data_IF_534522799188
#
_entry.id   IF_534522799188
#
_cell.length_a   1.000
_cell.length_b   1.000
_cell.length_c   1.000
_cell.angle_alpha   90.00
_cell.angle_beta   90.00
_cell.angle_gamma   90.00
#
_symmetry.space_group_name_H-M   'P 1'
#
loop_
_entity.id
_entity.type
_entity.pdbx_description
1 polymer ?
#
# COMPACT_ATOMS: atom_id res chain seq x y z
N UNK A 1 26.74 -6.59 0.40
CA UNK A 1 26.32 -5.87 1.90
C UNK A 1 25.49 -5.43 1.49
N UNK A 2 24.36 -5.92 1.94
CA UNK A 2 22.92 -6.06 2.32
C UNK A 2 22.52 -5.49 3.29
N UNK A 3 22.89 -3.69 3.44
CA UNK A 3 22.08 -3.37 4.52
C UNK A 3 20.74 -3.95 5.01
N UNK A 4 20.50 -4.90 5.78
CA UNK A 4 19.07 -5.16 6.04
C UNK A 4 18.25 -4.24 6.66
N UNK A 5 17.30 -3.54 5.77
CA UNK A 5 16.08 -2.64 6.20
C UNK A 5 15.61 -3.19 6.98
N UNK A 6 15.23 -2.55 8.11
CA UNK A 6 14.58 -2.63 9.51
C UNK A 6 13.20 -2.66 9.26
N UNK A 7 12.33 -3.58 9.62
CA UNK A 7 11.04 -3.93 9.57
C UNK A 7 9.88 -2.70 9.41
N UNK A 8 10.42 -1.91 10.70
CA UNK A 8 10.16 -0.78 11.10
C UNK A 8 9.54 0.31 9.45
N UNK A 9 10.76 0.63 8.70
CA UNK A 9 10.84 1.14 7.82
C UNK A 9 10.36 0.37 6.35
N UNK A 10 9.88 -0.69 6.31
CA UNK A 10 9.31 -1.04 5.52
C UNK A 10 8.16 -0.69 5.55
N UNK A 11 7.46 -1.15 6.92
CA UNK A 11 5.78 -0.66 7.41
C UNK A 11 5.76 0.68 6.81
N UNK A 12 6.23 1.58 7.75
CA UNK A 12 6.41 2.81 6.96
C UNK A 12 6.32 3.43 5.78
N UNK A 13 7.16 2.65 4.59
CA UNK A 13 6.83 2.35 3.28
C UNK A 13 5.60 2.01 2.79
N UNK A 14 4.98 1.30 3.36
CA UNK A 14 3.41 0.51 2.90
C UNK A 14 2.49 1.41 3.41
N UNK A 15 2.38 2.52 4.07
CA UNK A 15 1.92 3.10 5.15
C UNK A 15 1.73 4.54 3.84
N UNK A 16 3.02 5.14 3.05
CA UNK A 16 3.04 5.83 2.64
C UNK A 16 2.71 5.72 1.28
N UNK A 17 3.10 4.69 0.72
CA UNK A 17 2.70 3.79 -0.66
C UNK A 17 1.08 4.09 -0.86
N UNK A 18 0.19 3.55 0.75
CA UNK A 18 -0.73 3.51 0.31
C UNK A 18 -1.52 4.69 0.10
N UNK A 19 -1.61 6.01 0.86
CA UNK A 19 -1.51 7.43 0.69
C UNK A 19 -1.15 7.94 -0.30
N UNK A 20 0.02 7.58 -1.05
CA UNK A 20 0.34 8.06 -2.19
C UNK A 20 -0.59 6.96 -3.79
N UNK A 21 -0.89 6.33 -3.34
CA UNK A 21 -1.61 5.37 -4.16
C UNK A 21 -3.01 6.04 -4.24
N UNK A 22 -3.57 5.95 -3.36
CA UNK A 22 -4.67 6.76 -2.82
C UNK A 22 -4.95 7.90 -3.51
N UNK A 23 -4.32 8.80 -3.28
CA UNK A 23 -4.28 10.21 -3.81
C UNK A 23 -4.04 9.46 -5.03
N UNK A 24 -3.28 8.90 -5.73
CA UNK A 24 -3.02 8.84 -7.30
C UNK A 24 -4.36 8.69 -7.98
N UNK A 25 -5.14 7.35 -7.15
CA UNK A 25 -6.60 6.89 -7.90
C UNK A 25 -7.74 8.25 -7.74
N UNK A 26 -7.48 9.42 -6.88
CA UNK A 26 -8.17 10.43 -6.59
C UNK A 26 -7.83 11.39 -8.34
N UNK A 27 -6.45 11.90 -8.44
CA UNK A 27 -5.98 13.15 -8.64
C UNK A 27 -5.73 12.73 -9.90
N UNK A 28 -5.21 11.16 -10.73
CA UNK A 28 -4.97 10.94 -11.63
C UNK A 28 -3.80 11.51 -12.33
N UNK A 29 -3.28 12.13 -11.42
CA UNK A 29 -1.92 12.93 -11.74
C UNK A 29 -0.66 11.64 -11.93
N UNK A 30 0.21 12.56 -12.33
CA UNK A 30 1.69 11.39 -13.15
C UNK A 30 2.14 10.99 -11.13
N UNK A 31 2.87 9.92 -11.39
CA UNK A 31 3.45 9.32 -10.00
C UNK A 31 4.97 9.96 -9.64
N UNK A 32 5.25 10.56 -10.79
CA UNK A 32 6.75 11.89 -10.22
C UNK A 32 6.09 12.49 -9.49
N UNK A 33 4.68 12.86 -10.00
CA UNK A 33 4.73 14.55 -8.95
C UNK A 33 4.06 14.22 -7.80
N UNK A 34 3.55 12.72 -7.89
CA UNK A 34 2.80 12.34 -6.54
C UNK A 34 4.13 12.46 -5.85
N UNK A 35 5.16 11.44 -6.19
CA UNK A 35 6.25 11.35 -5.27
C UNK A 35 6.77 12.67 -5.03
N UNK A 36 7.03 13.28 -5.45
CA UNK A 36 7.70 14.48 -5.43
C UNK A 36 6.81 15.44 -3.98
N UNK A 37 5.65 15.04 -4.45
CA UNK A 37 4.82 15.89 -3.23
C UNK A 37 4.89 15.42 -1.72
N UNK A 38 5.03 13.91 -1.61
CA UNK A 38 5.11 13.02 -0.60
C UNK A 38 6.64 13.44 0.12
N UNK A 39 8.11 13.32 -1.25
CA UNK A 39 9.22 13.41 -0.45
C UNK A 39 9.63 14.97 -0.28
N UNK A 40 9.02 16.06 -1.06
CA UNK A 40 9.64 17.33 -0.16
C UNK A 40 8.81 17.05 0.89
N UNK A 41 7.85 16.90 1.51
CA UNK A 41 7.31 16.53 2.95
C UNK A 41 7.04 18.00 3.77
N UNK A 42 6.03 18.18 4.04
CA UNK A 42 6.03 19.04 5.12
C UNK A 42 5.90 20.34 5.34
N UNK A 43 5.56 21.56 4.59
CA UNK A 43 5.44 23.14 4.56
C UNK A 43 3.98 23.21 4.14
N UNK A 44 3.18 22.10 4.82
CA UNK A 44 1.77 22.42 5.45
C UNK A 44 1.72 22.80 6.88
N UNK A 45 1.61 24.05 7.27
CA UNK A 45 1.68 23.98 8.96
C UNK A 45 2.23 23.35 10.20
N UNK A 46 3.52 23.66 10.43
CA UNK A 46 3.53 22.84 11.66
C UNK A 46 3.36 23.43 12.99
N UNK A 47 1.67 23.90 12.83
CA UNK A 47 1.08 24.49 13.99
C UNK A 47 -0.29 23.46 14.43
N UNK A 48 0.10 23.04 15.51
CA UNK A 48 -0.48 21.88 16.62
C UNK A 48 -1.00 20.54 15.79
N UNK A 49 -0.08 20.10 16.13
CA UNK A 49 -0.17 18.19 16.65
C UNK A 49 0.85 17.22 17.01
N UNK A 50 1.55 17.66 18.13
CA UNK A 50 2.51 16.32 18.70
C UNK A 50 1.75 15.11 18.41
N UNK A 51 2.33 13.95 18.28
CA UNK A 51 2.83 12.62 17.33
C UNK A 51 3.39 12.37 16.38
N UNK A 52 4.18 11.16 16.69
CA UNK A 52 5.25 10.54 16.03
C UNK A 52 4.71 9.77 14.69
N UNK A 53 4.15 10.71 13.98
CA UNK A 53 4.32 10.36 12.43
C UNK A 53 5.59 10.16 11.56
N UNK A 54 6.06 8.95 11.13
CA UNK A 54 7.15 8.23 10.65
C UNK A 54 7.26 10.04 9.49
N UNK A 55 9.14 10.17 9.10
CA UNK A 55 8.90 10.76 8.18
C UNK A 55 9.44 9.87 7.06
N UNK A 56 8.98 10.66 5.51
CA UNK A 56 9.20 9.73 4.29
C UNK A 56 10.90 9.98 4.21
N UNK A 57 11.72 9.81 4.81
CA UNK A 57 13.23 10.17 5.04
C UNK A 57 13.93 9.06 5.46
N UNK A 58 14.81 8.60 5.16
CA UNK A 58 15.97 7.71 5.35
C UNK A 58 16.42 8.60 6.62
N UNK A 59 16.96 7.36 7.63
CA UNK A 59 16.41 6.20 7.72
C UNK A 59 15.11 5.47 8.15
N UNK A 60 14.30 6.32 8.42
CA UNK A 60 13.16 5.94 9.35
C UNK A 60 12.04 5.07 8.11
N UNK A 61 12.00 5.65 6.60
CA UNK A 61 11.56 4.75 5.68
C UNK A 61 12.53 4.21 5.00
N UNK A 62 11.63 3.46 4.32
CA UNK A 62 12.89 2.93 3.03
C UNK A 62 12.08 3.49 2.28
N UNK A 63 12.61 4.25 1.25
CA UNK A 63 12.69 5.23 0.29
C UNK A 63 12.50 4.65 -0.22
N UNK A 64 13.47 3.82 -1.42
CA UNK A 64 13.42 2.50 -2.17
C UNK A 64 12.34 1.73 -2.33
N UNK A 65 11.91 1.06 -1.37
CA UNK A 65 10.64 0.14 -1.12
C UNK A 65 9.28 1.34 -1.44
N UNK A 66 9.25 1.99 -0.73
CA UNK A 66 7.75 2.92 -1.39
C UNK A 66 8.11 3.01 -2.69
N UNK A 67 9.02 3.83 -3.53
CA UNK A 67 8.90 3.98 -4.79
C UNK A 67 8.45 3.10 -5.98
N UNK A 68 9.27 1.55 -5.32
CA UNK A 68 9.31 0.60 -5.86
C UNK A 68 7.63 0.25 -5.80
N UNK A 69 7.10 0.25 -4.77
CA UNK A 69 5.48 0.06 -4.53
C UNK A 69 4.54 0.76 -5.26
N UNK A 70 4.75 2.54 -4.98
CA UNK A 70 3.42 3.10 -5.69
C UNK A 70 4.42 2.85 -7.36
N UNK A 71 5.13 3.10 -7.98
CA UNK A 71 5.77 3.01 -9.50
C UNK A 71 4.90 1.53 -9.72
N UNK A 72 5.30 0.48 -9.36
CA UNK A 72 4.86 -0.88 -9.70
C UNK A 72 3.27 -1.29 -9.56
N UNK A 73 2.43 -0.91 -8.51
CA UNK A 73 0.93 -0.31 -8.69
C UNK A 73 0.52 0.31 -9.11
N UNK A 74 0.84 1.37 -9.77
CA UNK A 74 0.65 2.57 -10.86
C UNK A 74 0.62 1.97 -12.31
N UNK A 75 1.64 1.62 -12.35
CA UNK A 75 2.26 0.42 -13.72
C UNK A 75 1.63 -0.52 -13.98
N UNK A 76 0.63 -1.13 -13.06
CA UNK A 76 0.13 -2.90 -13.09
C UNK A 76 -1.05 -2.62 -12.45
N UNK A 77 -1.74 -1.53 -12.69
CA UNK A 77 -2.90 -1.33 -11.89
C UNK A 77 -3.95 -1.76 -12.62
N UNK A 78 -4.53 -2.06 -13.83
CA UNK A 78 -5.45 -3.13 -14.83
C UNK A 78 -5.23 -4.25 -14.59
N UNK A 79 -4.16 -4.88 -14.61
CA UNK A 79 -3.58 -6.50 -14.09
C UNK A 79 -3.62 -6.77 -12.39
N UNK A 80 -3.69 -5.66 -11.68
CA UNK A 80 -3.78 -5.85 -10.43
C UNK A 80 -5.26 -6.08 -10.30
N UNK A 81 -6.14 -5.04 -10.95
CA UNK A 81 -7.88 -5.38 -10.89
C UNK A 81 -7.89 -6.73 -11.40
N UNK A 82 -7.47 -6.98 -12.45
CA UNK A 82 -7.64 -8.32 -13.23
C UNK A 82 -7.98 -9.57 -12.40
N UNK A 83 -6.61 -9.49 -11.53
CA UNK A 83 -6.72 -10.56 -10.62
C UNK A 83 -7.35 -10.39 -8.98
N UNK A 84 -7.83 -9.07 -8.69
CA UNK A 84 -8.61 -8.52 -7.34
C UNK A 84 -10.32 -9.34 -7.58
N UNK A 85 -10.46 -9.32 -8.77
CA UNK A 85 -12.02 -9.12 -9.36
C UNK A 85 -12.64 -10.61 -8.98
N UNK A 86 -11.80 -11.70 -9.40
CA UNK A 86 -12.70 -12.93 -8.92
C UNK A 86 -12.86 -12.89 -7.18
N UNK A 87 -12.18 -12.76 -6.56
CA UNK A 87 -12.03 -12.63 -5.37
C UNK A 87 -13.03 -11.61 -4.12
N UNK A 88 -13.14 -10.79 -5.17
CA UNK A 88 -14.27 -9.39 -4.40
C UNK A 88 -15.87 -9.97 -4.22
N UNK A 89 -16.50 -9.92 -3.00
CA UNK A 89 -17.84 -10.23 -3.09
C UNK A 89 -19.04 -9.33 -3.76
N UNK A 90 -18.43 -8.19 -4.16
CA UNK A 90 -18.84 -7.04 -4.70
C UNK A 90 -18.02 -7.02 -5.88
N UNK A 91 -18.54 -5.96 -6.97
CA UNK A 91 -17.98 -5.36 -8.05
C UNK A 91 -16.93 -4.47 -7.69
N UNK A 92 -15.73 -4.23 -8.24
CA UNK A 92 -14.54 -3.25 -8.04
C UNK A 92 -15.35 -2.14 -8.22
N UNK A 93 -15.92 -1.46 -8.90
CA UNK A 93 -16.65 0.09 -8.86
C UNK A 93 -17.44 0.22 -7.25
N UNK A 94 -17.91 -0.93 -6.73
CA UNK A 94 -18.34 -0.54 -5.39
C UNK A 94 -17.12 -0.66 -3.76
N UNK A 95 -16.42 -0.67 -4.41
CA UNK A 95 -15.36 -0.67 -3.45
C UNK A 95 -15.22 0.69 -2.55
N UNK A 96 -14.65 0.98 -1.75
CA UNK A 96 -14.25 2.60 -1.16
C UNK A 96 -12.60 2.55 -2.08
N UNK A 97 -12.56 3.48 -2.55
CA UNK A 97 -10.96 3.82 -2.86
C UNK A 97 -10.02 3.54 -2.03
N UNK A 98 -10.07 3.95 -0.89
CA UNK A 98 -9.14 3.21 0.04
C UNK A 98 -8.96 1.89 0.20
N UNK A 99 -10.29 1.12 0.16
CA UNK A 99 -10.14 -0.34 0.18
C UNK A 99 -9.30 -1.01 -0.88
N UNK A 100 -9.97 -0.51 -2.28
CA UNK A 100 -9.15 -0.44 -3.57
C UNK A 100 -7.82 -0.43 -3.56
N UNK A 101 -7.24 0.80 -2.70
CA UNK A 101 -5.62 1.06 -2.85
C UNK A 101 -4.88 -0.35 -1.85
N UNK A 102 -5.59 -0.42 -0.47
CA UNK A 102 -5.33 -1.01 -0.01
C UNK A 102 -5.01 -3.09 -0.86
N UNK A 103 -5.74 -3.08 -1.57
CA UNK A 103 -5.82 -4.47 -2.34
C UNK A 103 -5.28 -4.95 -3.19
N UNK A 104 -4.96 -3.30 -3.98
CA UNK A 104 -3.78 -3.38 -5.07
C UNK A 104 -2.35 -3.28 -4.48
N UNK A 105 -2.24 -2.52 -3.60
CA UNK A 105 -0.82 -2.29 -2.71
C UNK A 105 -0.79 -3.90 -1.88
N UNK A 106 -1.32 -4.90 -1.41
CA UNK A 106 -1.12 -6.07 -0.95
C UNK A 106 -1.15 -7.05 -2.04
N UNK A 107 -1.48 -6.71 -3.31
CA UNK A 107 -1.68 -7.38 -4.85
C UNK A 107 -0.32 -7.47 -4.95
N UNK A 108 0.50 -6.31 -5.56
CA UNK A 108 1.29 -6.35 -6.20
C UNK A 108 2.55 -7.13 -5.02
N UNK A 109 2.32 -5.92 -3.97
CA UNK A 109 3.58 -7.07 -2.92
C UNK A 109 3.70 -8.51 -3.43
N UNK A 110 2.12 -9.07 -3.02
CA UNK A 110 2.39 -10.37 -3.14
C UNK A 110 2.61 -11.19 -4.78
N UNK A 111 2.60 -10.37 -5.98
CA UNK A 111 2.73 -10.72 -7.11
C UNK A 111 4.53 -10.62 -7.21
N UNK A 112 4.85 -9.39 -6.74
CA UNK A 112 6.59 -8.85 -7.22
C UNK A 112 7.34 -9.07 -6.41
N UNK A 113 7.40 -8.92 -5.37
CA UNK A 113 7.88 -9.23 -4.06
C UNK A 113 8.14 -10.31 -2.86
N UNK A 114 9.22 -11.50 -3.58
CA UNK A 114 9.64 -12.72 -3.60
C UNK A 114 10.21 -12.71 -2.32
N UNK A 115 10.74 -11.61 -1.55
CA UNK A 115 11.03 -10.86 -0.57
C UNK A 115 10.44 -10.89 0.51
N UNK A 116 9.25 -10.86 0.78
CA UNK A 116 8.11 -10.15 1.62
C UNK A 116 7.18 -11.76 2.02
N UNK A 117 7.27 -12.38 2.67
CA UNK A 117 6.28 -13.79 2.65
C UNK A 117 4.74 -13.22 2.89
N UNK A 118 3.80 -13.70 2.02
CA UNK A 118 2.40 -13.30 1.58
C UNK A 118 1.67 -13.43 3.19
N UNK A 119 2.04 -14.31 3.88
CA UNK A 119 1.41 -14.02 5.69
C UNK A 119 1.68 -12.79 5.77
N UNK A 120 3.19 -11.98 5.67
CA UNK A 120 3.28 -10.69 6.47
C UNK A 120 2.53 -9.46 5.31
N UNK A 121 2.41 -9.63 4.22
CA UNK A 121 1.73 -8.80 3.51
C UNK A 121 0.51 -8.88 3.66
N UNK A 122 -0.58 -10.05 3.89
CA UNK A 122 -1.74 -9.67 4.72
C UNK A 122 -1.71 -9.40 5.57
N UNK A 123 -0.84 -9.43 6.88
CA UNK A 123 -1.17 -8.72 8.05
C UNK A 123 -0.98 -7.15 7.99
N UNK A 124 0.06 -6.83 7.13
CA UNK A 124 0.36 -5.11 7.54
C UNK A 124 -0.78 -4.55 6.24
N UNK A 125 -1.61 -5.63 5.47
CA UNK A 125 -2.55 -5.13 4.47
C UNK A 125 -3.99 -5.06 5.67
N UNK A 126 -3.84 -5.70 6.44
CA UNK A 126 -5.25 -5.67 7.41
C UNK A 126 -4.96 -4.42 8.52
N UNK A 127 -3.69 -4.48 9.26
CA UNK A 127 -3.63 -3.24 9.96
C UNK A 127 -3.45 -1.86 9.66
N UNK A 128 -3.48 -1.64 8.16
CA UNK A 128 -3.45 -0.67 7.39
C UNK A 128 -4.98 0.00 7.57
N UNK A 129 -5.67 -1.21 6.85
CA UNK A 129 -7.11 -1.50 7.03
C UNK A 129 -7.71 -0.71 8.35
N UNK A 130 -7.42 -1.38 9.23
CA UNK A 130 -8.12 -0.99 10.67
C UNK A 130 -7.54 0.59 10.95
N UNK A 131 -6.32 1.20 10.35
CA UNK A 131 -6.10 2.85 10.48
C UNK A 131 -6.72 3.09 9.71
N UNK A 132 -6.58 3.04 8.15
CA UNK A 132 -7.03 4.08 7.11
C UNK A 132 -8.63 3.84 6.58
N UNK A 133 -9.05 2.85 6.86
CA UNK A 133 -10.10 2.05 6.09
C UNK A 133 -11.78 2.45 7.23
N UNK A 134 -12.52 2.60 6.29
CA UNK A 134 -14.27 2.57 7.52
C UNK A 134 -13.95 1.13 8.04
N UNK A 135 -15.09 1.08 9.48
CA UNK A 135 -15.14 -0.17 10.20
C UNK A 135 -15.68 -1.36 9.20
N UNK A 136 -14.91 -2.38 9.71
CA UNK A 136 -15.46 -4.07 8.50
C UNK A 136 -14.22 -3.77 7.56
N UNK A 137 -13.68 -2.68 6.89
CA UNK A 137 -13.21 -2.63 5.67
C UNK A 137 -11.67 -3.96 6.16
N UNK A 138 -10.81 -4.06 6.94
CA UNK A 138 -10.54 -4.92 7.59
C UNK A 138 -10.72 -6.32 7.21
N UNK A 139 -12.26 -6.50 7.87
CA UNK A 139 -12.37 -8.58 7.56
C UNK A 139 -12.68 -8.13 6.23
N UNK A 140 -13.36 -8.00 5.30
CA UNK A 140 -13.57 -7.64 4.04
C UNK A 140 -12.19 -7.66 3.12
N UNK A 141 -10.78 -6.77 3.33
CA UNK A 141 -9.75 -7.00 2.90
C UNK A 141 -9.08 -8.66 3.47
N UNK A 142 -8.85 -8.28 4.29
CA UNK A 142 -8.67 -10.08 5.47
C UNK A 142 -8.97 -11.36 4.22
N UNK A 143 -10.57 -11.02 3.74
CA UNK A 143 -11.44 -12.31 3.28
C UNK A 143 -11.20 -12.16 1.63
N UNK A 144 -10.46 -11.26 1.22
CA UNK A 144 -10.42 -11.10 -0.28
C UNK A 144 -8.85 -11.90 -0.01
N UNK A 145 -7.92 -10.86 0.56
CA UNK A 145 -6.06 -11.49 0.44
C UNK A 145 -6.47 -13.02 0.90
N UNK A 146 -6.63 -13.83 1.55
CA UNK A 146 -7.04 -15.06 1.65
C UNK A 146 -6.81 -16.05 0.53
N UNK A 147 -8.47 -15.82 -0.15
CA UNK A 147 -8.86 -16.42 -1.04
C UNK A 147 -8.16 -16.18 -2.39
N UNK A 148 -7.09 -14.46 -3.03
CA UNK A 148 -6.39 -14.35 -3.32
C UNK A 148 -4.64 -15.56 -3.75
N UNK A 149 -4.07 -15.13 -1.72
CA UNK A 149 -3.14 -15.48 -2.08
C UNK A 149 -2.56 -17.07 -2.67
N UNK A 150 -3.06 -17.99 -2.32
CA UNK A 150 -2.89 -19.73 -2.83
C UNK A 150 -2.49 -19.28 -4.41
N UNK A 151 -3.16 -18.49 -5.01
CA UNK A 151 -3.30 -18.50 -6.78
C UNK A 151 -2.04 -17.82 -7.06
N UNK A 152 -2.15 -16.43 -6.34
CA UNK A 152 -0.70 -15.38 -6.86
C UNK A 152 0.22 -16.17 -6.11
N UNK A 153 0.43 -16.61 -5.32
CA UNK A 153 2.14 -17.49 -4.87
C UNK A 153 1.64 -19.06 -3.99
N UNK A 154 1.94 -19.71 -5.28
CA UNK A 154 2.07 -20.99 -4.99
C UNK A 154 3.73 -21.33 -3.26
N UNK A 155 3.13 -21.82 -2.12
CA UNK A 155 4.19 -21.90 -1.21
C UNK A 155 4.95 -23.19 -2.07
#
# INVERSE_FOLDING_TARGET
MGASVKPAARRNARRFALQAIYSWQITKENVATIEEQFLSGGKYDEEEHHAAEPALTAPDTDVAYFRDLLAGVVLSHTELDCKIRPYTSRPMQDLDLMELALLRLAMYEMTRREDVPYKVVINEAIELAKVFAAEDSHKFVNGVLDKAAPHVRKK
#
